data_IF_213965787543
#
_entry.id   IF_213965787543
#
_cell.length_a   1.000
_cell.length_b   1.000
_cell.length_c   1.000
_cell.angle_alpha   90.00
_cell.angle_beta   90.00
_cell.angle_gamma   90.00
#
_symmetry.space_group_name_H-M   'P 1'
#
loop_
_entity.id
_entity.type
_entity.pdbx_description
1 polymer ?
#
# COMPACT_ATOMS: atom_id res chain seq x y z
N UNK A 1 -10.18 19.59 -15.15
CA UNK A 1 -9.27 19.04 -16.08
C UNK A 1 -9.39 18.20 -16.75
N UNK A 2 -10.89 17.56 -16.93
CA UNK A 2 -11.21 16.36 -17.46
C UNK A 2 -12.41 16.83 -18.40
N UNK A 3 -12.73 18.21 -18.55
CA UNK A 3 -14.12 18.64 -19.58
C UNK A 3 -13.53 18.20 -20.82
N UNK A 4 -14.73 17.03 -21.14
CA UNK A 4 -14.47 16.87 -22.75
C UNK A 4 -13.26 15.63 -23.23
N UNK A 5 -13.06 14.99 -21.86
CA UNK A 5 -12.84 13.79 -21.62
C UNK A 5 -13.75 12.72 -22.60
N UNK A 6 -12.52 11.62 -23.07
CA UNK A 6 -13.33 10.60 -24.04
C UNK A 6 -13.11 9.40 -23.89
N UNK A 7 -13.72 8.05 -24.38
CA UNK A 7 -13.29 7.17 -23.82
C UNK A 7 -11.80 6.54 -25.04
N UNK A 8 -10.67 6.26 -24.17
CA UNK A 8 -9.86 5.76 -25.11
C UNK A 8 -9.91 4.62 -25.43
N UNK A 9 -9.37 4.10 -27.00
CA UNK A 9 -9.37 3.04 -27.24
C UNK A 9 -8.60 1.68 -26.33
N UNK A 10 -8.79 0.35 -26.33
CA UNK A 10 -8.85 -0.63 -25.40
C UNK A 10 -7.51 -0.68 -25.87
N UNK A 11 -6.32 -1.33 -24.65
CA UNK A 11 -4.88 -1.69 -25.12
C UNK A 11 -4.06 -1.92 -23.99
N UNK A 12 -2.98 -2.15 -23.79
CA UNK A 12 -1.95 -2.19 -22.58
C UNK A 12 -1.46 -1.03 -22.95
N UNK A 13 -1.29 0.11 -21.78
CA UNK A 13 -0.43 1.51 -21.80
C UNK A 13 0.60 0.98 -20.85
N UNK A 14 1.66 1.79 -20.44
CA UNK A 14 1.96 1.83 -18.98
C UNK A 14 0.99 3.37 -18.78
N UNK A 15 0.98 2.91 -17.58
CA UNK A 15 0.31 3.93 -16.44
C UNK A 15 1.40 4.88 -15.51
N UNK A 16 1.17 6.10 -15.33
CA UNK A 16 1.53 6.61 -14.15
C UNK A 16 0.66 6.50 -12.85
N UNK A 17 0.40 6.70 -11.93
CA UNK A 17 -0.35 6.91 -10.78
C UNK A 17 0.06 8.49 -10.26
N UNK A 18 -1.01 8.65 -9.93
CA UNK A 18 -1.19 10.02 -9.02
C UNK A 18 -0.49 9.43 -7.90
N UNK A 19 -0.07 10.61 -6.70
CA UNK A 19 0.30 10.02 -5.50
C UNK A 19 -0.83 9.67 -4.69
N UNK A 20 -2.21 10.54 -4.83
CA UNK A 20 -3.60 10.24 -4.06
C UNK A 20 -4.04 8.92 -5.08
N UNK A 21 -4.11 8.29 -5.92
CA UNK A 21 -4.42 6.98 -6.05
C UNK A 21 -3.29 6.04 -6.06
N UNK A 22 -2.37 5.95 -5.43
CA UNK A 22 -1.26 5.15 -5.62
C UNK A 22 -1.44 5.25 -4.01
N UNK A 23 -1.60 5.74 -3.12
CA UNK A 23 -1.99 6.07 -1.61
C UNK A 23 -3.10 5.29 -1.04
N UNK A 24 -4.16 5.27 -2.41
CA UNK A 24 -5.61 4.28 -2.52
C UNK A 24 -4.90 2.60 -2.61
N UNK A 25 -4.40 2.47 -3.89
CA UNK A 25 -3.90 1.01 -3.90
C UNK A 25 -3.08 0.77 -2.63
N UNK A 26 -2.06 1.86 -1.96
CA UNK A 26 -1.25 1.12 -0.55
C UNK A 26 -2.28 0.66 0.50
N UNK A 27 -3.23 1.54 0.49
CA UNK A 27 -4.46 1.06 1.56
C UNK A 27 -4.39 -0.42 1.34
N UNK A 28 -5.13 -0.99 0.17
CA UNK A 28 -5.51 -2.17 -0.09
C UNK A 28 -4.28 -3.37 0.08
N UNK A 29 -2.96 -3.15 -0.50
CA UNK A 29 -1.65 -3.51 -0.44
C UNK A 29 -1.40 -3.70 1.74
N UNK A 30 -1.44 -3.04 2.00
CA UNK A 30 -1.48 -2.67 3.38
C UNK A 30 -2.51 -3.43 4.32
N UNK A 31 -3.61 -4.13 3.73
CA UNK A 31 -4.69 -4.70 4.45
C UNK A 31 -4.23 -6.05 4.32
N UNK A 32 -3.24 -6.85 3.32
CA UNK A 32 -2.91 -7.97 3.06
C UNK A 32 -1.56 -8.00 3.55
N UNK A 33 -0.99 -7.26 3.87
CA UNK A 33 0.28 -7.30 5.05
C UNK A 33 0.10 -7.38 6.39
N UNK A 34 -1.41 -7.38 6.83
CA UNK A 34 -2.01 -7.40 8.22
C UNK A 34 -1.56 -9.15 8.46
N UNK A 35 -0.60 -9.39 9.78
CA UNK A 35 -0.50 -10.62 10.35
C UNK A 35 -2.36 -11.24 10.60
N UNK A 36 -3.38 -10.69 10.69
CA UNK A 36 -4.52 -11.25 11.27
C UNK A 36 -4.95 -11.82 9.44
N UNK A 37 -4.89 -10.92 8.49
CA UNK A 37 -4.87 -11.40 7.41
C UNK A 37 -4.29 -13.16 7.02
N UNK A 38 -3.31 -12.41 7.19
CA UNK A 38 -2.17 -14.06 6.74
C UNK A 38 -2.70 -15.28 7.90
N UNK A 39 -3.05 -15.01 8.94
CA UNK A 39 -3.79 -16.20 10.11
C UNK A 39 -4.96 -16.87 9.20
N UNK A 40 -5.82 -15.67 8.83
CA UNK A 40 -6.96 -16.05 8.20
C UNK A 40 -7.04 -16.90 7.31
N UNK A 41 -5.62 -17.06 6.26
CA UNK A 41 -5.34 -17.28 4.91
C UNK A 41 -6.51 -16.01 3.90
N UNK A 42 -5.99 -14.79 4.20
CA UNK A 42 -6.79 -13.93 3.34
C UNK A 42 -5.36 -12.86 2.85
N UNK A 43 -4.32 -13.46 2.78
CA UNK A 43 -3.11 -12.34 2.24
C UNK A 43 -2.53 -13.30 0.86
N UNK A 44 -2.11 -12.10 0.38
CA UNK A 44 -1.79 -12.58 -1.04
C UNK A 44 -0.21 -12.79 -0.85
N UNK A 45 0.34 -12.87 0.53
CA UNK A 45 1.48 -12.63 0.74
C UNK A 45 2.20 -13.80 1.62
N UNK A 46 0.60 -14.27 2.21
CA UNK A 46 1.16 -15.96 3.24
C UNK A 46 1.99 -16.27 2.43
N UNK A 47 3.34 -17.06 3.38
CA UNK A 47 4.64 -17.53 2.91
C UNK A 47 5.35 -17.23 1.95
N UNK A 48 5.27 -15.79 1.79
CA UNK A 48 6.21 -15.55 0.87
C UNK A 48 7.84 -14.48 1.91
N UNK A 49 7.63 -14.68 2.92
CA UNK A 49 8.74 -13.93 4.02
C UNK A 49 9.95 -14.30 3.49
N UNK A 50 10.83 -13.20 2.67
CA UNK A 50 12.26 -13.21 2.51
C UNK A 50 12.30 -13.41 0.74
N UNK A 51 10.89 -13.08 0.38
CA UNK A 51 11.08 -13.57 -1.47
C UNK A 51 10.41 -12.05 -2.27
N UNK A 52 11.11 -12.32 -3.29
CA UNK A 52 11.05 -10.90 -4.20
C UNK A 52 9.51 -10.63 -4.35
N UNK A 53 8.88 -9.63 -3.78
CA UNK A 53 7.15 -9.62 -3.63
C UNK A 53 6.92 -8.14 -4.80
N UNK A 54 7.86 -7.27 -5.08
CA UNK A 54 7.88 -5.97 -5.73
C UNK A 54 9.16 -5.77 -6.61
N UNK A 55 9.08 -4.88 -7.26
CA UNK A 55 10.04 -4.53 -8.28
C UNK A 55 11.52 -4.23 -7.39
N UNK A 56 12.58 -4.32 -7.67
CA UNK A 56 13.99 -3.72 -7.37
C UNK A 56 14.02 -2.66 -6.90
N UNK A 57 14.47 -2.05 -5.68
CA UNK A 57 14.53 -0.56 -5.24
C UNK A 57 12.82 -0.04 -4.47
N UNK A 58 11.79 -1.07 -4.65
CA UNK A 58 10.55 -0.49 -3.79
C UNK A 58 11.07 -0.55 -2.48
N UNK A 59 10.76 -0.10 -1.61
CA UNK A 59 10.93 0.02 0.02
C UNK A 59 9.77 0.99 0.43
N UNK A 60 8.78 -0.42 1.23
CA UNK A 60 7.51 -0.14 2.07
C UNK A 60 7.68 -0.06 3.50
N UNK A 61 7.09 1.17 4.00
CA UNK A 61 7.74 0.99 5.42
C UNK A 61 5.70 1.82 5.69
N UNK A 62 6.10 1.26 6.97
CA UNK A 62 4.44 1.70 8.06
C UNK A 62 5.08 2.66 9.22
N UNK A 63 5.16 3.93 9.34
CA UNK A 63 5.75 4.61 10.56
C UNK A 63 5.16 5.64 11.10
N UNK A 64 4.47 4.68 11.83
CA UNK A 64 3.64 5.53 13.18
C UNK A 64 4.91 6.93 13.75
N UNK A 65 5.86 6.48 13.84
CA UNK A 65 6.61 7.58 14.54
C UNK A 65 7.29 8.79 13.68
N UNK A 66 6.62 8.78 12.16
CA UNK A 66 7.12 10.06 11.37
C UNK A 66 6.36 11.25 12.00
N UNK A 67 6.46 12.25 12.07
CA UNK A 67 5.74 13.40 12.63
C UNK A 67 4.62 14.08 11.72
N UNK A 68 5.68 13.71 10.28
CA UNK A 68 4.76 14.07 9.11
C UNK A 68 3.59 13.16 8.60
N UNK A 69 3.18 12.19 9.36
CA UNK A 69 2.38 11.17 9.22
C UNK A 69 1.17 11.40 10.07
N UNK A 70 -0.31 12.25 9.35
CA UNK A 70 -0.93 12.99 10.45
C UNK A 70 -1.78 11.14 11.42
N UNK A 71 -1.07 10.21 11.04
CA UNK A 71 -1.98 9.04 12.24
C UNK A 71 -1.05 8.89 13.09
N UNK A 72 0.65 9.22 13.04
CA UNK A 72 1.28 9.64 13.86
C UNK A 72 0.97 9.63 15.84
N UNK A 73 2.06 8.73 16.16
CA UNK A 73 1.57 8.42 17.88
C UNK A 73 2.71 7.89 18.51
N UNK A 74 2.63 7.78 19.87
CA UNK A 74 3.75 7.53 20.69
C UNK A 74 3.86 5.73 20.54
N UNK A 75 2.17 5.45 21.00
CA UNK A 75 1.80 4.17 21.03
C UNK A 75 0.79 3.26 19.81
N UNK A 76 1.01 2.36 20.25
CA UNK A 76 -0.16 1.95 19.50
C UNK A 76 -1.88 1.73 20.44
N UNK A 77 -2.60 0.99 19.69
CA UNK A 77 -3.86 0.67 20.23
C UNK A 77 -3.93 -0.31 21.74
N UNK A 78 -2.87 -1.20 21.79
CA UNK A 78 -2.45 -2.12 22.77
C UNK A 78 -1.46 -0.82 24.01
N UNK A 79 -0.81 0.00 23.29
CA UNK A 79 0.04 0.83 24.36
C UNK A 79 1.38 0.45 24.13
N UNK A 80 1.79 -0.41 22.97
CA UNK A 80 3.17 -0.30 22.91
C UNK A 80 3.81 0.90 22.47
N UNK A 81 5.01 1.10 22.48
CA UNK A 81 5.84 2.10 21.80
C UNK A 81 5.83 1.95 20.20
N UNK A 82 5.38 2.86 19.43
CA UNK A 82 5.24 2.98 17.90
C UNK A 82 6.95 2.96 17.40
N UNK A 83 6.84 2.41 16.41
CA UNK A 83 8.52 2.52 15.50
C UNK A 83 8.22 2.29 14.15
N UNK A 84 9.26 2.65 13.57
CA UNK A 84 9.29 2.51 11.92
C UNK A 84 9.28 0.72 11.63
N UNK A 85 8.34 0.64 10.70
CA UNK A 85 8.20 -1.12 10.48
C UNK A 85 8.57 -1.14 8.82
N UNK A 86 9.62 -1.90 8.42
CA UNK A 86 10.20 -1.83 6.91
C UNK A 86 9.28 -2.97 6.56
N UNK A 87 8.26 -2.83 5.59
CA UNK A 87 7.58 -4.64 5.37
C UNK A 87 8.21 -5.10 3.76
N UNK A 88 8.27 -4.28 3.21
CA UNK A 88 9.03 -4.60 1.85
C UNK A 88 10.83 -3.63 1.66
N UNK A 89 11.77 -4.21 1.71
CA UNK A 89 12.69 -3.93 1.37
C UNK A 89 13.40 -3.86 0.03
N UNK A 90 13.27 -3.10 -0.73
CA UNK A 90 14.31 -3.63 -2.06
C UNK A 90 13.61 -4.18 -3.26
N UNK A 91 12.27 -4.81 -3.13
CA UNK A 91 11.16 -5.74 -3.70
C UNK A 91 10.86 -6.83 -2.65
N UNK A 92 11.93 -7.08 -1.23
CA UNK A 92 11.76 -7.89 -0.53
C UNK A 92 11.06 -7.96 0.75
N UNK A 93 9.69 -8.95 0.63
CA UNK A 93 9.02 -9.10 1.91
C UNK A 93 9.70 -9.59 3.00
N UNK A 94 9.69 -8.63 4.16
CA UNK A 94 10.46 -8.00 5.36
C UNK A 94 9.74 -8.94 6.18
N UNK A 95 8.54 -8.34 7.08
CA UNK A 95 7.20 -8.62 7.85
C UNK A 95 6.22 -8.50 7.56
N UNK A 96 5.15 -8.65 8.23
CA UNK A 96 3.67 -8.31 8.48
C UNK A 96 3.92 -7.28 9.99
N UNK A 97 2.57 -6.69 9.93
CA UNK A 97 2.33 -5.90 10.30
C UNK A 97 1.69 -6.97 11.97
N UNK A 98 1.60 -7.19 13.32
CA UNK A 98 1.57 -7.46 14.25
C UNK A 98 0.52 -6.44 15.29
N UNK A 99 -0.37 -7.05 15.81
CA UNK A 99 -0.36 -6.46 17.54
C UNK A 99 -0.18 -8.03 18.24
N UNK A 100 0.06 -7.55 19.81
CA UNK A 100 0.25 -8.74 20.38
C UNK A 100 -0.09 -10.35 20.12
N UNK A 101 -1.86 -9.96 19.69
CA UNK A 101 -1.90 -11.35 19.47
C UNK A 101 -1.88 -12.73 18.66
N UNK A 102 -1.72 -11.53 17.11
CA UNK A 102 -1.23 -11.88 16.13
C UNK A 102 0.53 -12.42 16.38
N UNK A 103 1.08 -11.53 16.71
CA UNK A 103 2.31 -11.74 17.41
C UNK A 103 2.62 -13.28 17.68
N UNK A 104 1.85 -13.30 18.75
CA UNK A 104 1.50 -14.72 19.86
C UNK A 104 1.33 -16.01 18.95
N UNK A 105 0.66 -15.81 18.01
CA UNK A 105 -0.52 -17.06 17.34
C UNK A 105 0.41 -17.17 16.00
N UNK A 106 1.66 -16.42 15.68
CA UNK A 106 2.91 -16.62 14.51
C UNK A 106 4.18 -16.74 14.92
N UNK A 107 4.08 -16.87 16.32
CA UNK A 107 5.71 -17.41 16.69
C UNK A 107 6.26 -15.99 16.91
N UNK A 108 6.30 -14.61 16.63
CA UNK A 108 6.44 -13.94 16.26
C UNK A 108 6.79 -12.31 17.70
N UNK A 109 7.27 -11.10 17.42
CA UNK A 109 6.48 -10.16 18.39
C UNK A 109 5.60 -9.16 17.99
N UNK A 110 5.03 -8.45 18.39
CA UNK A 110 4.01 -7.87 18.49
C UNK A 110 5.26 -6.11 17.11
N UNK A 111 4.63 -5.96 16.48
CA UNK A 111 5.16 -4.78 15.74
C UNK A 111 4.61 -3.13 15.74
N UNK A 112 3.63 -3.18 17.01
CA UNK A 112 3.49 -1.94 17.82
C UNK A 112 2.42 -1.49 16.61
N UNK A 113 1.34 -2.24 16.18
CA UNK A 113 0.14 -2.44 14.81
C UNK A 113 -1.13 -2.20 15.54
N UNK A 114 -1.32 -2.28 16.50
CA UNK A 114 -2.88 -2.29 17.35
C UNK A 114 -3.32 -1.19 16.97
N UNK A 115 -4.45 -1.41 16.28
CA UNK A 115 -5.39 -0.08 15.88
C UNK A 115 -6.76 -0.59 16.84
N UNK A 116 -7.29 0.36 17.38
CA UNK A 116 -8.95 0.17 18.07
C UNK A 116 -10.29 1.59 17.26
N UNK A 117 -10.81 1.93 17.38
CA UNK A 117 -11.94 2.33 17.63
C UNK A 117 -12.48 2.66 19.20
N UNK A 118 -12.95 3.54 19.18
CA UNK A 118 -13.23 3.99 20.80
C UNK A 118 -14.25 2.62 21.19
N UNK A 119 -15.22 1.93 20.69
CA UNK A 119 -15.98 1.27 21.00
C UNK A 119 -15.57 -0.46 20.40
N UNK A 120 -14.24 -0.54 20.03
CA UNK A 120 -13.96 -1.95 19.49
C UNK A 120 -12.60 -2.45 19.94
N UNK A 121 -12.76 -3.83 19.76
CA UNK A 121 -11.68 -4.56 20.26
C UNK A 121 -10.62 -4.22 19.08
N UNK A 122 -8.91 -4.36 19.90
CA UNK A 122 -8.13 -4.31 19.07
C UNK A 122 -7.79 -4.71 17.79
N UNK A 123 -8.08 -4.56 16.51
CA UNK A 123 -7.34 -5.06 15.28
C UNK A 123 -6.08 -4.61 14.89
N UNK A 124 -5.38 -5.50 13.94
CA UNK A 124 -3.90 -5.42 13.14
C UNK A 124 -3.99 -4.24 12.03
N UNK A 125 -3.60 -3.73 12.08
CA UNK A 125 -3.34 -2.76 10.40
C UNK A 125 -2.26 -1.85 10.48
N UNK A 126 -1.53 -1.75 9.38
CA UNK A 126 -0.92 -0.18 9.36
C UNK A 126 -1.61 0.57 9.43
N UNK A 127 -0.77 1.62 9.99
CA UNK A 127 -0.88 2.94 10.68
C UNK A 127 -0.52 4.28 10.10
N UNK A 128 0.73 4.41 9.33
CA UNK A 128 1.33 5.15 8.38
C UNK A 128 2.09 4.98 7.94
N UNK A 129 1.16 4.34 6.74
CA UNK A 129 1.94 3.06 5.50
C UNK A 129 2.08 4.39 4.44
N UNK A 130 3.92 4.07 4.04
CA UNK A 130 4.43 4.90 2.54
C UNK A 130 5.47 4.23 1.82
N UNK A 131 5.81 5.05 0.56
CA UNK A 131 7.05 4.40 0.01
C UNK A 131 7.55 5.20 0.30
N UNK A 132 9.22 5.06 0.55
CA UNK A 132 10.17 5.61 0.05
C UNK A 132 10.35 6.23 -1.19
N UNK A 133 10.46 7.51 -1.55
CA UNK A 133 10.42 8.20 -2.49
C UNK A 133 12.04 7.72 -3.26
N UNK A 134 11.75 7.62 -4.76
CA UNK A 134 13.01 7.52 -5.71
C UNK A 134 13.39 8.44 -5.65
N UNK A 135 14.37 8.75 -6.72
CA UNK A 135 15.22 9.84 -6.86
C UNK A 135 14.73 10.94 -8.17
N UNK A 136 13.83 10.38 -9.00
CA UNK A 136 13.22 10.87 -10.18
C UNK A 136 11.91 12.07 -9.34
N UNK A 137 12.00 12.89 -10.12
CA UNK A 137 10.62 13.69 -9.86
C UNK A 137 9.87 13.71 -10.99
N UNK A 138 7.98 14.15 -10.96
CA UNK A 138 7.23 13.90 -11.58
C UNK A 138 7.13 13.87 -12.85
N UNK A 139 7.85 15.15 -13.43
CA UNK A 139 8.03 15.66 -14.83
C UNK A 139 8.70 14.63 -15.57
N UNK A 140 10.24 14.19 -14.59
CA UNK A 140 11.02 13.23 -15.37
C UNK A 140 10.63 11.91 -15.81
N UNK A 141 9.56 11.47 -15.25
CA UNK A 141 9.05 10.30 -14.73
C UNK A 141 8.05 10.57 -15.93
N UNK A 142 7.49 11.19 -16.38
CA UNK A 142 6.38 11.56 -17.74
C UNK A 142 7.01 11.28 -18.53
N UNK A 143 7.98 12.43 -18.86
CA UNK A 143 8.98 12.64 -20.06
C UNK A 143 9.58 11.18 -20.24
N UNK A 144 10.22 9.87 -19.12
CA UNK A 144 10.39 8.61 -19.61
C UNK A 144 9.65 7.81 -20.42
N UNK A 145 8.21 7.73 -19.58
CA UNK A 145 6.72 6.92 -20.03
C UNK A 145 7.00 7.29 -21.91
N UNK A 146 6.85 8.37 -22.12
CA UNK A 146 6.66 8.85 -23.77
C UNK A 146 5.77 8.53 -23.86
N UNK A 147 5.01 7.61 -24.21
CA UNK A 147 3.06 7.39 -24.23
C UNK A 147 3.01 6.02 -23.43
N UNK A 148 1.92 6.49 -22.64
CA UNK A 148 0.84 6.53 -21.65
C UNK A 148 -0.54 6.76 -20.77
N UNK A 149 -0.57 6.30 -19.83
CA UNK A 149 -1.66 7.34 -19.08
C UNK A 149 -1.26 7.63 -17.62
N UNK A 150 -2.07 9.00 -17.55
CA UNK A 150 -1.42 9.44 -16.06
C UNK A 150 -2.84 9.12 -15.44
N UNK A 151 -2.89 8.38 -13.94
CA UNK A 151 -4.23 8.10 -13.84
C UNK A 151 -4.43 9.11 -12.19
N UNK A 152 -5.45 10.06 -12.74
CA UNK A 152 -5.56 10.95 -11.50
C UNK A 152 -6.78 10.41 -10.42
N UNK A 153 -7.67 9.27 -11.08
CA UNK A 153 -8.89 9.28 -9.92
C UNK A 153 -9.34 7.63 -10.41
N UNK A 154 -9.75 6.84 -9.19
CA UNK A 154 -9.85 5.70 -9.66
C UNK A 154 -10.68 5.62 -8.99
N UNK A 155 -12.03 4.93 -9.55
CA UNK A 155 -13.36 4.69 -8.93
C UNK A 155 -13.74 2.97 -8.33
N UNK A 156 -14.51 2.39 -7.45
CA UNK A 156 -14.72 1.27 -7.22
C UNK A 156 -13.48 0.77 -6.53
N UNK A 157 -12.10 0.74 -6.30
CA UNK A 157 -10.74 0.18 -5.77
C UNK A 157 -11.42 -0.83 -4.50
N UNK A 158 -12.33 -0.36 -3.48
CA UNK A 158 -12.96 -0.55 -2.10
C UNK A 158 -13.76 -2.17 -2.68
N UNK A 159 -14.25 -2.40 -4.08
CA UNK A 159 -14.92 -3.42 -4.03
C UNK A 159 -14.61 -4.24 -5.41
N UNK A 160 -13.88 -4.08 -6.04
CA UNK A 160 -13.00 -4.42 -7.11
C UNK A 160 -11.56 -4.94 -6.98
N UNK A 161 -11.54 -5.46 -5.73
CA UNK A 161 -9.88 -5.90 -5.77
C UNK A 161 -9.88 -7.51 -4.37
N UNK A 162 -9.95 -8.14 -5.07
CA UNK A 162 -9.57 -9.79 -4.36
C UNK A 162 -8.39 -9.51 -3.56
N UNK A 163 -8.22 -9.60 -2.04
CA UNK A 163 -7.05 -9.44 -1.66
C UNK A 163 -6.64 -10.91 -1.34
N UNK A 164 -7.05 -11.93 -1.83
CA UNK A 164 -6.45 -13.79 -1.86
C UNK A 164 -5.70 -13.30 -3.05
N UNK A 165 -6.12 -13.17 -4.44
CA UNK A 165 -5.48 -13.17 -5.56
C UNK A 165 -4.40 -12.10 -5.79
N UNK A 166 -5.07 -10.89 -5.28
CA UNK A 166 -4.62 -9.53 -5.93
C UNK A 166 -4.81 -9.19 -6.63
N UNK A 167 -5.82 -9.59 -7.55
CA UNK A 167 -6.19 -9.28 -8.67
C UNK A 167 -7.30 -8.10 -8.56
N UNK A 168 -7.09 -6.82 -9.00
CA UNK A 168 -8.59 -5.57 -9.42
C UNK A 168 -8.89 -5.37 -11.06
N UNK A 169 -10.02 -5.30 -10.60
CA UNK A 169 -10.47 -4.19 -11.90
C UNK A 169 -11.71 -3.32 -11.50
N UNK A 170 -10.96 -1.85 -11.69
CA UNK A 170 -11.59 -0.64 -11.22
C UNK A 170 -11.49 0.60 -12.32
N UNK A 171 -12.52 1.48 -12.25
CA UNK A 171 -12.90 2.09 -13.19
C UNK A 171 -11.79 3.63 -13.43
N UNK A 172 -11.51 4.19 -13.75
CA UNK A 172 -9.82 4.80 -13.82
C UNK A 172 -10.41 6.34 -14.71
N UNK A 173 -10.04 7.59 -14.34
CA UNK A 173 -10.01 8.66 -15.04
C UNK A 173 -9.07 9.39 -14.68
N UNK A 174 -8.21 9.91 -15.86
CA UNK A 174 -6.60 10.07 -16.21
C UNK A 174 -6.15 11.14 -17.38
N UNK A 175 -5.48 11.91 -17.39
CA UNK A 175 -4.95 11.86 -18.86
C UNK A 175 -3.89 11.17 -19.80
N UNK A 176 -4.53 11.34 -20.79
CA UNK A 176 -3.10 10.65 -22.31
C UNK A 176 -1.24 11.64 -21.91
N UNK A 177 -0.75 10.58 -21.58
CA UNK A 177 0.61 11.15 -21.92
C UNK A 177 0.81 10.77 -23.08
N UNK A 178 1.17 11.62 -24.15
CA UNK A 178 2.03 12.05 -25.56
C UNK A 178 3.65 12.24 -25.96
N UNK A 179 4.40 11.80 -25.94
CA UNK A 179 5.95 12.31 -26.59
C UNK A 179 6.69 12.85 -25.26
N UNK A 180 5.90 12.05 -23.82
CA UNK A 180 6.75 12.64 -22.43
C UNK A 180 5.99 14.14 -21.82
#
# INVERSE_FOLDING_TARGET
RLLGATQPASGRVTVVLDPYVTAQLLGIIGSTLSGEAVLKGRSLFADRLGEEVAAAGLTLVDDATNPLAYSSSETDGEGLASRRNVLIDGGVLQRFVHNAYTARRSGTVSTANAVRGFSSTPSVGCRALSLVPGTQLQPELLAEVGDGVLISSVSGLHSGVNPVSGDFSTGAEGLRISGG
#
